data_IF_867314490644
#
_entry.id   IF_867314490644
#
_cell.length_a   1.000
_cell.length_b   1.000
_cell.length_c   1.000
_cell.angle_alpha   90.00
_cell.angle_beta   90.00
_cell.angle_gamma   90.00
#
_symmetry.space_group_name_H-M   'P 1'
#
loop_
_entity.id
_entity.type
_entity.pdbx_description
1 polymer ?
#
# COMPACT_ATOMS: atom_id res chain seq x y z
N UNK A 1 -11.91 -26.37 -3.77
CA UNK A 1 -10.98 -26.13 -3.11
C UNK A 1 -9.69 -25.35 -3.64
N UNK A 2 -9.66 -24.10 -3.77
CA UNK A 2 -9.04 -22.76 -4.66
C UNK A 2 -7.61 -23.26 -4.44
N UNK A 3 -7.12 -22.66 -5.93
CA UNK A 3 -5.48 -22.84 -6.01
C UNK A 3 -5.00 -21.86 -5.34
N UNK A 4 -4.40 -21.97 -4.65
CA UNK A 4 -3.64 -20.69 -4.20
C UNK A 4 -2.33 -20.37 -5.30
N UNK A 5 -2.58 -18.92 -5.67
CA UNK A 5 -1.44 -18.64 -6.63
C UNK A 5 0.00 -18.33 -6.21
N UNK A 6 0.24 -19.00 -7.34
CA UNK A 6 2.12 -19.21 -7.26
C UNK A 6 3.22 -18.57 -6.64
N UNK A 7 2.97 -17.39 -5.65
CA UNK A 7 3.27 -16.55 -4.98
C UNK A 7 2.44 -16.21 -3.57
N UNK A 8 1.57 -16.69 -3.59
CA UNK A 8 1.07 -16.25 -1.97
C UNK A 8 1.39 -17.24 -0.33
N UNK A 9 1.86 -16.48 0.14
CA UNK A 9 2.74 -17.48 1.39
C UNK A 9 1.16 -16.80 2.44
N UNK A 10 0.85 -17.70 3.06
CA UNK A 10 -0.42 -17.64 4.23
C UNK A 10 0.40 -17.90 5.30
N UNK A 11 0.47 -16.89 6.29
CA UNK A 11 0.57 -16.86 7.52
C UNK A 11 -0.48 -16.66 8.30
N UNK A 12 -0.72 -17.87 9.86
CA UNK A 12 -1.54 -17.63 10.68
C UNK A 12 -0.68 -17.43 12.21
N UNK A 13 -0.72 -16.31 12.90
CA UNK A 13 -0.31 -16.06 13.78
C UNK A 13 -1.06 -14.44 14.19
N UNK A 14 0.34 -14.18 15.11
CA UNK A 14 0.52 -12.70 15.60
C UNK A 14 1.01 -11.88 14.66
N UNK A 15 0.28 -10.92 14.15
CA UNK A 15 0.74 -10.20 12.68
C UNK A 15 2.04 -9.41 13.20
N UNK A 16 2.57 -8.57 14.16
CA UNK A 16 3.14 -7.86 15.10
C UNK A 16 4.75 -8.26 15.06
N UNK A 17 4.41 -9.53 15.69
CA UNK A 17 5.59 -10.94 15.94
C UNK A 17 5.96 -11.18 14.71
N UNK A 18 5.11 -11.32 13.27
CA UNK A 18 5.41 -11.73 12.32
C UNK A 18 6.54 -10.74 11.30
N UNK A 19 6.03 -9.57 11.71
CA UNK A 19 7.12 -7.77 11.23
C UNK A 19 8.14 -8.08 12.05
N UNK A 20 8.01 -8.15 13.24
CA UNK A 20 9.31 -8.58 14.29
C UNK A 20 10.27 -9.37 13.84
N UNK A 21 9.71 -10.88 12.98
CA UNK A 21 10.55 -11.83 12.90
C UNK A 21 11.44 -11.71 11.10
N UNK A 22 10.36 -11.24 10.84
CA UNK A 22 10.94 -11.36 9.02
C UNK A 22 12.10 -10.17 8.84
N UNK A 23 13.09 -10.72 8.04
CA UNK A 23 13.77 -10.16 7.64
C UNK A 23 13.47 -9.36 6.05
N UNK A 24 13.26 -8.28 6.65
CA UNK A 24 12.84 -7.11 5.36
C UNK A 24 13.93 -6.99 3.80
N UNK A 25 15.21 -6.72 4.83
CA UNK A 25 16.22 -6.35 4.12
C UNK A 25 16.96 -7.39 2.88
N UNK A 26 15.98 -8.54 3.12
CA UNK A 26 16.35 -9.38 2.34
C UNK A 26 15.80 -9.21 0.49
N UNK A 27 14.77 -8.70 1.17
CA UNK A 27 13.14 -8.22 -0.01
C UNK A 27 14.14 -7.21 -0.90
N UNK A 28 13.47 -7.12 -2.05
CA UNK A 28 13.46 -5.43 -3.00
C UNK A 28 12.74 -4.81 -2.31
N UNK A 29 11.73 -4.16 -3.04
CA UNK A 29 10.78 -2.77 -2.68
C UNK A 29 9.99 -3.54 -1.80
N UNK A 30 9.47 -3.28 -0.51
CA UNK A 30 8.51 -4.11 0.94
C UNK A 30 7.46 -3.30 0.58
N UNK A 31 6.13 -3.56 0.23
CA UNK A 31 4.94 -2.86 0.85
C UNK A 31 4.31 -3.47 1.90
N UNK A 32 4.32 -2.98 2.96
CA UNK A 32 3.39 -3.33 4.06
C UNK A 32 2.10 -2.50 4.62
N UNK A 33 0.77 -3.13 3.58
CA UNK A 33 -0.83 -2.56 4.50
C UNK A 33 -0.95 -3.77 5.59
N UNK A 34 -1.60 -2.91 6.13
CA UNK A 34 -1.53 -3.22 7.83
C UNK A 34 -3.02 -2.58 7.80
N UNK A 35 -3.83 -3.39 8.53
CA UNK A 35 -5.36 -3.16 9.00
C UNK A 35 -5.57 -3.42 9.95
N UNK A 36 -5.11 -3.28 11.42
CA UNK A 36 -5.18 -3.57 12.84
C UNK A 36 -6.91 -3.72 13.04
N UNK A 37 -7.39 -4.30 14.08
CA UNK A 37 -8.21 -3.96 14.78
C UNK A 37 -8.45 -2.63 15.61
N UNK A 38 -9.23 -1.80 14.61
CA UNK A 38 -9.58 -0.32 14.93
C UNK A 38 -10.22 -0.36 16.61
N UNK A 39 -9.16 0.72 17.02
CA UNK A 39 -9.46 1.12 18.23
C UNK A 39 -11.07 1.25 18.50
N UNK A 40 -11.13 0.94 20.06
CA UNK A 40 -12.57 0.27 20.72
C UNK A 40 -13.26 1.81 20.47
N UNK A 41 -12.66 2.71 21.00
CA UNK A 41 -13.11 4.30 21.31
C UNK A 41 -13.75 4.90 19.82
N UNK A 42 -13.56 4.12 19.02
CA UNK A 42 -13.22 5.31 17.37
C UNK A 42 -14.92 4.09 16.97
N UNK A 43 -14.94 3.02 17.53
CA UNK A 43 -16.16 1.98 16.47
C UNK A 43 -17.77 2.24 17.67
N UNK A 44 -18.51 2.14 16.36
CA UNK A 44 -19.65 2.49 16.99
C UNK A 44 -20.51 0.57 16.97
N UNK A 45 -19.35 -0.31 16.75
CA UNK A 45 -20.57 -1.79 16.73
C UNK A 45 -19.36 -2.51 17.63
N UNK A 46 -20.51 -3.53 18.39
CA UNK A 46 -20.16 -4.31 19.32
C UNK A 46 -19.36 -5.57 18.84
N UNK A 47 -19.47 -5.56 17.45
CA UNK A 47 -18.63 -6.95 16.99
C UNK A 47 -17.25 -6.78 17.26
N UNK A 48 -16.94 -7.91 18.55
CA UNK A 48 -15.51 -8.35 18.82
C UNK A 48 -14.95 -9.40 17.55
N UNK A 49 -14.20 -8.44 17.36
CA UNK A 49 -12.36 -9.04 16.81
C UNK A 49 -12.73 -10.63 17.42
N UNK A 50 -12.20 -11.55 17.11
CA UNK A 50 -11.87 -12.92 18.21
C UNK A 50 -10.77 -12.88 19.34
N UNK A 51 -9.71 -11.38 18.57
CA UNK A 51 -8.76 -11.06 19.23
C UNK A 51 -8.70 -9.87 19.10
N UNK A 52 -8.93 -9.08 20.07
CA UNK A 52 -8.52 -7.38 20.07
C UNK A 52 -6.99 -7.09 20.07
N UNK A 53 -7.45 -6.34 20.30
CA UNK A 53 -5.95 -5.34 20.42
C UNK A 53 -6.16 -4.19 21.82
N UNK A 54 -5.58 -4.59 22.56
CA UNK A 54 -5.13 -3.02 23.59
C UNK A 54 -5.03 -2.18 23.30
N UNK A 55 -4.75 -0.72 24.01
CA UNK A 55 -4.17 0.22 24.11
C UNK A 55 -2.42 -0.05 23.40
N UNK A 56 -1.50 -1.41 24.17
CA UNK A 56 -0.27 -1.49 24.14
C UNK A 56 0.16 -1.90 23.17
N UNK A 57 -1.14 -3.00 22.44
CA UNK A 57 -0.88 -4.01 21.07
C UNK A 57 -0.62 -2.66 20.22
N UNK A 58 -1.42 -1.65 20.11
CA UNK A 58 -1.69 -0.34 18.88
C UNK A 58 -0.01 0.19 19.43
N UNK A 59 0.65 0.42 20.29
CA UNK A 59 1.62 1.54 20.34
C UNK A 59 2.64 -0.23 20.19
N UNK A 60 2.67 -1.22 20.76
CA UNK A 60 3.70 -2.14 20.17
C UNK A 60 3.69 -2.09 18.31
N UNK A 61 2.81 -1.72 18.04
CA UNK A 61 2.10 -2.36 16.75
C UNK A 61 2.68 -0.83 15.26
N UNK A 62 2.75 0.42 16.40
CA UNK A 62 3.24 1.03 15.66
C UNK A 62 4.55 1.96 16.12
N UNK A 63 5.11 1.50 17.05
CA UNK A 63 6.98 0.81 17.53
C UNK A 63 7.32 0.18 16.49
N UNK A 64 6.81 -1.22 16.11
CA UNK A 64 6.97 -2.20 14.99
C UNK A 64 7.20 -1.55 13.50
N UNK A 65 6.03 -0.93 13.34
CA UNK A 65 5.96 0.00 12.39
C UNK A 65 7.34 1.29 11.58
N UNK A 66 7.03 1.85 12.53
CA UNK A 66 7.71 3.13 12.33
C UNK A 66 9.19 2.61 12.59
N UNK A 67 10.00 1.13 12.89
CA UNK A 67 11.28 1.02 12.98
C UNK A 67 11.32 -0.26 11.73
N UNK A 68 10.46 -0.49 10.62
CA UNK A 68 10.65 -0.86 9.93
C UNK A 68 12.02 -0.69 8.82
N UNK A 69 12.59 -1.40 8.10
CA UNK A 69 13.72 -0.81 7.34
C UNK A 69 13.66 0.02 5.93
N UNK A 70 13.98 0.81 5.82
CA UNK A 70 14.46 2.01 4.61
C UNK A 70 13.53 1.56 2.93
N UNK A 71 13.62 -0.15 2.78
CA UNK A 71 12.97 -0.16 1.32
C UNK A 71 11.79 -0.86 1.86
N UNK A 72 11.06 -0.71 3.21
CA UNK A 72 9.50 -0.97 3.20
C UNK A 72 8.64 0.51 3.21
N UNK A 73 7.96 0.67 2.50
CA UNK A 73 6.99 1.06 2.48
C UNK A 73 5.44 1.03 2.94
N UNK A 74 5.14 1.54 4.05
CA UNK A 74 4.09 0.99 5.14
C UNK A 74 2.28 2.49 4.70
N UNK A 75 1.49 1.55 4.73
CA UNK A 75 -0.37 2.12 4.79
C UNK A 75 -0.23 1.29 6.00
N UNK A 76 -1.05 2.31 6.77
CA UNK A 76 -1.88 2.35 8.01
C UNK A 76 -3.17 2.50 7.59
N UNK A 77 -4.16 1.10 7.96
CA UNK A 77 -5.30 1.82 7.88
C UNK A 77 -6.39 2.16 9.32
N UNK A 78 -6.89 2.92 9.20
CA UNK A 78 -8.06 3.04 10.79
C UNK A 78 -9.09 3.74 10.81
N UNK A 79 -9.57 4.72 11.73
CA UNK A 79 -10.42 5.60 12.35
C UNK A 79 -9.32 6.98 12.39
N UNK A 80 -9.77 8.24 12.36
CA UNK A 80 -8.82 9.32 13.30
C UNK A 80 -8.66 8.60 14.37
N UNK A 81 -7.57 8.62 14.86
CA UNK A 81 -7.47 8.48 16.38
C UNK A 81 -6.00 9.34 17.04
N UNK A 82 -6.17 9.89 18.05
CA UNK A 82 -5.28 10.95 18.44
C UNK A 82 -3.92 9.96 18.76
N UNK A 83 -4.37 8.83 19.09
CA UNK A 83 -2.59 7.97 19.74
C UNK A 83 -1.62 8.27 18.17
N UNK A 84 -2.91 7.54 17.40
CA UNK A 84 -1.86 7.13 15.63
C UNK A 84 -1.31 8.61 15.25
N UNK A 85 -2.54 9.76 15.37
CA UNK A 85 -2.06 10.93 14.49
C UNK A 85 -0.67 11.71 15.84
N UNK A 86 -0.47 11.49 16.90
CA UNK A 86 0.64 12.31 18.16
C UNK A 86 2.11 11.14 17.63
N UNK A 87 1.23 9.61 17.51
CA UNK A 87 3.02 8.06 16.98
C UNK A 87 3.30 8.58 15.80
N UNK A 88 2.69 8.83 14.96
CA UNK A 88 2.84 8.80 13.43
C UNK A 88 3.41 9.89 12.53
N UNK A 89 4.12 10.88 13.62
CA UNK A 89 4.51 12.59 12.96
C UNK A 89 5.43 12.13 11.95
N UNK A 90 4.76 13.04 11.38
CA UNK A 90 5.60 13.03 9.55
C UNK A 90 5.44 11.82 8.80
N UNK A 91 4.32 11.52 9.01
CA UNK A 91 3.68 10.07 8.02
C UNK A 91 2.97 11.17 6.85
N UNK A 92 2.32 10.61 5.92
CA UNK A 92 1.64 11.41 5.19
C UNK A 92 0.25 10.52 5.64
N UNK A 93 -1.14 11.51 5.96
CA UNK A 93 -1.86 11.05 5.93
C UNK A 93 -3.22 11.65 5.22
N UNK A 94 -4.11 10.87 4.81
CA UNK A 94 -5.21 10.84 4.05
C UNK A 94 -6.84 10.73 4.30
N UNK A 95 -7.71 11.18 4.71
CA UNK A 95 -9.57 10.90 5.52
C UNK A 95 -9.93 10.66 4.06
N UNK A 96 -11.19 9.52 4.21
CA UNK A 96 -11.63 9.21 2.86
C UNK A 96 -13.33 9.11 3.62
N UNK A 97 -14.44 9.41 3.14
CA UNK A 97 -15.85 8.93 3.30
C UNK A 97 -15.59 7.13 2.95
N UNK A 98 -16.24 6.40 3.44
CA UNK A 98 -15.91 5.25 2.57
C UNK A 98 -17.82 4.15 3.74
N UNK A 99 -18.83 4.10 2.68
CA UNK A 99 -19.89 3.38 2.69
C UNK A 99 -19.59 2.50 3.47
N UNK A 100 -19.90 2.03 4.65
CA UNK A 100 -20.51 0.69 5.20
C UNK A 100 -21.79 0.62 5.60
N UNK A 101 -21.87 -0.83 6.39
CA UNK A 101 -23.39 -1.54 6.57
C UNK A 101 -23.70 -0.75 7.54
N UNK A 102 -23.51 0.23 8.39
CA UNK A 102 -23.74 1.18 9.39
C UNK A 102 -23.83 2.85 8.94
N UNK A 103 -23.48 2.78 7.40
CA UNK A 103 -23.92 4.41 6.88
C UNK A 103 -22.32 4.63 6.87
N UNK A 104 -22.24 5.95 6.37
CA UNK A 104 -20.82 6.73 6.02
C UNK A 104 -20.12 7.00 7.51
N UNK A 105 -18.39 6.58 7.26
CA UNK A 105 -17.75 6.61 7.97
C UNK A 105 -16.63 7.46 7.69
N UNK A 106 -16.05 8.03 8.27
CA UNK A 106 -14.52 8.60 7.91
C UNK A 106 -13.36 7.87 8.43
N UNK A 107 -12.42 7.11 7.54
CA UNK A 107 -11.34 5.93 7.34
C UNK A 107 -10.39 6.83 7.12
N UNK A 108 -9.33 6.95 7.48
CA UNK A 108 -7.67 7.69 8.03
C UNK A 108 -6.81 6.42 7.18
N UNK A 109 -6.07 6.82 6.37
CA UNK A 109 -4.69 5.93 6.04
C UNK A 109 -3.53 7.25 6.40
N UNK A 110 -2.44 6.31 7.01
CA UNK A 110 -1.11 7.18 7.27
C UNK A 110 -0.37 6.14 6.24
N UNK A 111 0.58 7.16 5.92
CA UNK A 111 2.00 6.19 5.12
C UNK A 111 3.32 6.93 4.77
N UNK A 112 4.19 5.69 5.41
CA UNK A 112 6.02 6.28 5.74
C UNK A 112 6.38 7.16 4.31
N UNK A 113 6.00 7.17 2.84
CA UNK A 113 6.40 7.60 1.61
C UNK A 113 5.55 8.73 1.09
N UNK A 114 6.33 9.63 0.68
CA UNK A 114 5.57 10.80 0.01
C UNK A 114 4.80 10.56 -1.17
N UNK A 115 4.29 11.53 -1.38
CA UNK A 115 2.83 11.40 -2.60
C UNK A 115 4.09 11.04 -3.55
N UNK A 116 3.61 9.84 -4.51
CA UNK A 116 4.19 9.23 -5.55
C UNK A 116 5.33 8.60 -4.81
N UNK A 117 5.57 8.52 -4.16
CA UNK A 117 6.48 7.63 -3.46
C UNK A 117 6.83 5.83 -3.57
N UNK A 118 5.31 5.30 -4.12
CA UNK A 118 5.52 3.92 -4.06
C UNK A 118 4.98 3.46 -5.63
N UNK A 119 5.23 4.38 -6.10
CA UNK A 119 4.29 3.99 -7.56
C UNK A 119 5.61 3.11 -8.42
N UNK A 120 5.18 1.71 -9.17
CA UNK A 120 5.67 1.54 -9.73
C UNK A 120 4.67 1.76 -11.42
N UNK A 121 5.37 2.24 -12.42
CA UNK A 121 4.62 3.00 -13.84
C UNK A 121 3.01 1.65 -13.81
N UNK A 122 3.08 0.83 -13.51
CA UNK A 122 2.12 0.36 -13.20
C UNK A 122 0.38 0.81 -13.07
N UNK A 123 0.65 1.45 -11.84
CA UNK A 123 0.19 2.19 -10.82
C UNK A 123 -0.30 4.20 -11.47
N UNK A 124 0.46 4.03 -12.32
CA UNK A 124 0.61 5.87 -13.19
C UNK A 124 -0.97 5.70 -13.17
N UNK A 125 -1.33 7.43 -12.60
CA UNK A 125 -2.50 7.80 -13.00
C UNK A 125 -3.31 8.10 -11.78
N UNK A 126 -4.17 9.48 -11.36
CA UNK A 126 -4.47 10.39 -10.24
C UNK A 126 -5.67 8.95 -9.61
N UNK A 127 -6.84 8.53 -10.67
CA UNK A 127 -7.78 7.90 -9.65
C UNK A 127 -7.80 6.53 -11.05
N UNK A 128 -8.91 5.86 -10.72
CA UNK A 128 -9.13 4.42 -11.82
C UNK A 128 -9.57 4.80 -13.22
N UNK A 129 -9.87 6.14 -13.79
CA UNK A 129 -10.21 6.35 -15.00
C UNK A 129 -8.56 6.52 -15.23
N UNK A 130 -7.95 7.29 -14.86
CA UNK A 130 -6.63 7.60 -15.04
C UNK A 130 -6.03 6.84 -15.62
N UNK A 131 -5.75 5.80 -14.35
CA UNK A 131 -5.12 4.40 -14.42
C UNK A 131 -5.38 3.46 -16.04
N UNK A 132 -6.35 3.90 -15.87
CA UNK A 132 -7.24 2.44 -17.08
C UNK A 132 -6.69 3.71 -18.43
N UNK A 133 -7.00 4.85 -18.70
CA UNK A 133 -6.50 6.05 -19.45
C UNK A 133 -5.58 5.86 -19.87
N UNK A 134 -4.46 5.84 -19.45
CA UNK A 134 -3.05 5.09 -19.03
C UNK A 134 -2.42 4.23 -19.71
N UNK A 135 -3.07 2.73 -19.29
CA UNK A 135 -3.10 1.47 -19.36
C UNK A 135 -3.32 1.48 -20.80
N UNK A 136 -4.17 2.18 -20.99
CA UNK A 136 -4.91 1.93 -22.82
C UNK A 136 -3.68 2.62 -23.48
N UNK A 137 -3.17 4.04 -23.02
CA UNK A 137 -2.31 4.38 -23.91
C UNK A 137 -1.03 3.69 -23.90
N UNK A 138 -0.65 3.27 -22.83
CA UNK A 138 0.59 1.92 -23.04
C UNK A 138 0.41 0.87 -23.56
N UNK A 139 -0.84 0.14 -23.87
CA UNK A 139 -0.95 -0.85 -24.73
C UNK A 139 -0.80 -0.51 -26.29
N UNK A 140 -1.56 1.03 -26.74
CA UNK A 140 -1.54 1.21 -27.78
C UNK A 140 -0.30 1.40 -28.32
N UNK A 141 1.13 1.77 -27.54
CA UNK A 141 1.94 2.50 -28.12
C UNK A 141 2.93 1.36 -28.14
N UNK A 142 2.50 0.47 -27.24
CA UNK A 142 3.39 -1.23 -27.53
C UNK A 142 2.81 -1.80 -28.81
N UNK A 143 1.37 -2.12 -28.95
CA UNK A 143 0.95 -2.57 -30.54
C UNK A 143 1.97 -2.03 -31.58
N UNK A 144 1.77 -0.24 -31.54
CA UNK A 144 2.29 -0.16 -32.50
C UNK A 144 4.32 0.16 -32.53
N UNK A 145 4.81 0.26 -31.41
CA UNK A 145 5.93 -0.32 -31.61
C UNK A 145 6.62 -1.34 -32.26
N UNK A 146 5.87 -2.41 -31.14
CA UNK A 146 5.88 -4.09 -32.15
C UNK A 146 5.65 -4.43 -33.48
N UNK A 147 4.96 -3.33 -34.13
CA UNK A 147 4.71 -3.71 -35.76
C UNK A 147 5.84 -2.72 -36.21
N UNK A 148 7.06 -2.24 -35.58
CA UNK A 148 7.80 -1.82 -36.19
C UNK A 148 9.15 -2.78 -36.45
N UNK A 149 9.91 -2.58 -37.94
CA UNK A 149 10.95 -3.24 -38.17
C UNK A 149 12.06 -3.55 -36.43
N UNK A 150 13.45 -4.15 -36.44
CA UNK A 150 13.64 -4.23 -35.68
C UNK A 150 14.65 -2.60 -35.18
N UNK A 151 15.19 -2.37 -36.51
CA UNK A 151 16.10 -1.25 -36.72
C UNK A 151 15.37 0.25 -35.82
N UNK A 152 14.14 0.08 -35.99
CA UNK A 152 13.10 1.53 -36.03
C UNK A 152 12.87 1.10 -34.71
N UNK A 153 12.89 0.05 -34.40
CA UNK A 153 12.67 -0.11 -32.73
C UNK A 153 13.68 -0.33 -32.23
N UNK A 154 14.97 -0.18 -32.35
CA UNK A 154 16.26 -0.20 -31.43
C UNK A 154 16.37 1.25 -31.23
N UNK A 155 16.57 2.27 -32.71
CA UNK A 155 16.70 3.69 -32.57
C UNK A 155 15.33 4.78 -31.52
N UNK A 156 14.12 4.14 -31.68
CA UNK A 156 13.17 4.56 -30.79
C UNK A 156 13.46 4.48 -29.28
N UNK A 157 13.86 3.26 -28.89
CA UNK A 157 14.41 2.74 -27.66
C UNK A 157 15.85 3.81 -27.04
N UNK A 158 16.62 3.72 -28.02
CA UNK A 158 17.57 4.55 -28.06
C UNK A 158 17.29 6.36 -27.68
N UNK A 159 16.04 6.73 -28.18
CA UNK A 159 15.87 8.11 -28.03
C UNK A 159 15.28 8.47 -26.91
N UNK A 160 14.19 7.12 -26.53
CA UNK A 160 13.38 7.13 -25.26
C UNK A 160 14.37 6.97 -24.45
N UNK A 161 15.23 6.60 -24.02
CA UNK A 161 16.25 6.20 -23.00
C UNK A 161 17.06 7.48 -22.54
N UNK A 162 17.17 8.90 -23.60
CA UNK A 162 17.35 9.99 -23.74
C UNK A 162 16.45 11.02 -23.10
N UNK A 163 15.34 10.43 -22.51
CA UNK A 163 14.35 11.43 -22.08
C UNK A 163 14.36 11.79 -20.28
N UNK A 164 14.02 12.59 -19.90
CA UNK A 164 14.80 12.47 -18.35
C UNK A 164 12.87 12.43 -17.72
N UNK A 165 12.83 10.73 -16.80
CA UNK A 165 11.88 10.04 -15.88
C UNK A 165 11.85 11.18 -14.84
#
# INVERSE_FOLDING_TARGET
>A
MGEIPPRLHLYHGDAVGFLEREDFTQHGRVLVYSDPPYLLETRTSRARYRHEYTVADHERLLACLINLPENVSVILSGYPSRLYDETLTGWLSKEFQAMTRGGVRTEKIWMNYPEGGAYSHTFAGKDYNDRYRIKRKARRWKEKFAALPPAERLAIMVALAEVDI
#
